data_IF_045450541319
#
_entry.id   IF_045450541319
#
_cell.length_a   1.000
_cell.length_b   1.000
_cell.length_c   1.000
_cell.angle_alpha   90.00
_cell.angle_beta   90.00
_cell.angle_gamma   90.00
#
_symmetry.space_group_name_H-M   'P 1'
#
loop_
_entity.id
_entity.type
_entity.pdbx_description
1 polymer ?
#
# COMPACT_ATOMS: atom_id res chain seq x y z
N UNK A 1 1.54 32.25 0.86
CA UNK A 1 0.54 32.13 1.36
C UNK A 1 -0.53 30.39 1.17
N UNK A 2 -0.96 29.94 1.24
CA UNK A 2 -1.81 28.42 0.78
C UNK A 2 -3.33 29.10 0.55
N UNK A 3 -4.21 28.18 -0.31
CA UNK A 3 -5.17 28.59 -0.79
C UNK A 3 -6.36 28.23 0.17
N UNK A 4 -5.84 27.09 1.14
CA UNK A 4 -7.31 26.62 2.01
C UNK A 4 -6.79 26.86 3.16
N UNK A 5 -7.96 27.54 3.83
CA UNK A 5 -8.25 27.89 4.58
C UNK A 5 -8.51 26.78 6.52
N UNK A 6 -9.40 25.76 5.80
CA UNK A 6 -9.17 24.59 6.96
C UNK A 6 -8.79 23.42 6.34
N UNK A 7 -8.22 22.60 7.36
CA UNK A 7 -8.10 21.07 6.88
C UNK A 7 -8.91 20.20 8.12
N UNK A 8 -9.56 19.18 7.70
CA UNK A 8 -9.99 18.37 8.67
C UNK A 8 -9.18 16.87 8.37
N UNK A 9 -8.60 16.05 9.14
CA UNK A 9 -8.43 14.62 9.06
C UNK A 9 -9.45 14.05 9.60
N UNK A 10 -10.46 12.81 8.91
CA UNK A 10 -11.07 12.33 9.67
C UNK A 10 -10.64 10.15 9.10
N UNK A 11 -10.05 10.67 10.38
CA UNK A 11 -9.63 8.47 10.21
C UNK A 11 -10.86 7.62 9.98
N UNK A 12 -10.25 7.41 9.00
CA UNK A 12 -11.15 5.72 8.28
C UNK A 12 -10.03 4.88 7.88
N UNK A 13 -10.52 3.59 9.01
CA UNK A 13 -10.12 2.31 9.40
C UNK A 13 -10.16 1.55 7.62
N UNK A 14 -11.56 1.13 7.81
CA UNK A 14 -11.70 0.17 6.55
C UNK A 14 -11.88 1.17 5.27
N UNK A 15 -10.81 -0.17 4.73
CA UNK A 15 -10.53 0.52 3.21
C UNK A 15 -12.22 1.02 1.89
N UNK A 16 -12.88 -0.26 2.13
CA UNK A 16 -13.95 0.16 1.42
C UNK A 16 -14.86 1.41 1.76
N UNK A 17 -15.00 1.45 3.27
CA UNK A 17 -15.45 2.76 3.92
C UNK A 17 -15.11 3.89 3.46
N UNK A 18 -13.93 4.09 2.92
CA UNK A 18 -12.83 4.79 2.95
C UNK A 18 -13.25 5.40 1.46
N UNK A 19 -12.81 4.74 0.78
CA UNK A 19 -13.51 4.62 -1.20
C UNK A 19 -15.13 4.90 -0.92
N UNK A 20 -15.62 4.56 -0.39
CA UNK A 20 -17.15 4.44 -0.26
C UNK A 20 -17.43 6.65 0.28
N UNK A 21 -16.54 6.55 1.18
CA UNK A 21 -16.86 8.31 1.62
C UNK A 21 -16.16 8.87 0.60
N UNK A 22 -15.25 8.95 -0.17
CA UNK A 22 -14.78 9.43 -1.36
C UNK A 22 -15.89 9.76 -2.27
N UNK A 23 -16.48 8.52 -2.87
CA UNK A 23 -17.25 8.68 -4.06
C UNK A 23 -18.86 9.11 -3.24
N UNK A 24 -19.00 9.36 -2.16
CA UNK A 24 -20.06 9.98 -2.03
C UNK A 24 -19.80 11.61 -1.88
N UNK A 25 -18.82 11.83 -1.96
CA UNK A 25 -18.37 13.71 -1.83
C UNK A 25 -18.77 13.77 0.20
N UNK A 26 -18.35 13.08 0.56
CA UNK A 26 -17.81 13.08 2.33
C UNK A 26 -16.69 13.35 2.70
N UNK A 27 -15.59 13.35 1.59
CA UNK A 27 -14.06 13.56 1.98
C UNK A 27 -13.66 14.05 1.00
N UNK A 28 -12.42 15.22 0.44
CA UNK A 28 -12.61 15.80 -0.76
C UNK A 28 -10.91 14.89 -1.15
N UNK A 29 -10.25 14.32 -0.45
CA UNK A 29 -9.04 12.95 -0.36
C UNK A 29 -8.94 11.90 0.06
N UNK A 30 -8.80 10.85 -0.24
CA UNK A 30 -8.62 9.80 0.71
C UNK A 30 -6.91 9.15 0.26
N UNK A 31 -6.35 8.53 1.47
CA UNK A 31 -4.62 7.99 1.17
C UNK A 31 -5.12 6.88 2.00
N UNK A 32 -4.13 5.70 2.21
CA UNK A 32 -4.28 4.67 1.04
C UNK A 32 -5.54 4.24 0.06
N UNK A 33 -5.64 4.32 -1.18
CA UNK A 33 -6.45 3.37 -2.10
C UNK A 33 -6.06 2.26 -2.12
N UNK A 34 -6.56 1.27 -1.48
CA UNK A 34 -6.57 -0.30 -1.75
C UNK A 34 -6.44 -0.77 -3.23
N UNK A 35 -5.63 -1.31 -4.26
CA UNK A 35 -5.14 -1.69 -5.34
C UNK A 35 -6.35 -2.54 -5.81
N UNK A 36 -7.16 -3.11 -5.21
CA UNK A 36 -8.26 -3.98 -5.50
C UNK A 36 -9.87 -2.37 -6.06
N UNK A 37 -9.83 -1.14 -5.46
CA UNK A 37 -10.05 -0.54 -5.67
C UNK A 37 -9.53 0.38 -6.67
N UNK A 38 -8.89 0.67 -7.16
CA UNK A 38 -8.22 1.14 -8.14
C UNK A 38 -8.94 1.88 -9.64
N UNK A 39 -9.86 0.88 -9.91
CA UNK A 39 -10.53 0.56 -11.27
C UNK A 39 -11.36 1.08 -10.68
N UNK A 40 -12.39 1.36 -9.78
CA UNK A 40 -13.77 1.56 -9.23
C UNK A 40 -13.06 3.34 -9.42
N UNK A 41 -12.41 3.37 -8.52
CA UNK A 41 -12.03 5.08 -8.12
C UNK A 41 -11.31 6.11 -9.47
N UNK A 42 -10.69 5.04 -10.47
CA UNK A 42 -10.64 5.59 -12.08
C UNK A 42 -11.72 5.88 -12.66
N UNK A 43 -12.61 5.43 -12.75
CA UNK A 43 -13.51 5.06 -13.58
C UNK A 43 -15.19 6.19 -12.88
N UNK A 44 -14.44 6.73 -11.72
CA UNK A 44 -15.51 7.46 -10.65
C UNK A 44 -15.22 8.83 -11.75
N UNK A 45 -16.44 9.69 -12.14
CA UNK A 45 -16.85 10.88 -12.77
C UNK A 45 -16.24 12.01 -11.76
N UNK A 46 -14.78 12.85 -11.90
CA UNK A 46 -14.88 14.18 -10.92
C UNK A 46 -13.79 13.66 -9.95
N UNK A 47 -13.25 12.19 -9.95
CA UNK A 47 -12.12 11.46 -9.48
C UNK A 47 -10.93 11.24 -9.69
N UNK A 48 -9.64 11.98 -9.65
CA UNK A 48 -8.73 11.55 -9.90
C UNK A 48 -7.70 10.88 -9.23
N UNK A 49 -7.63 9.49 -10.11
CA UNK A 49 -6.61 8.86 -9.50
C UNK A 49 -4.74 8.73 -9.38
N UNK A 50 -4.35 9.55 -8.53
CA UNK A 50 -2.89 9.60 -8.67
C UNK A 50 -2.35 8.71 -7.95
N UNK A 51 -1.39 7.89 -8.72
CA UNK A 51 -0.09 7.23 -8.71
C UNK A 51 1.11 7.67 -8.34
N UNK A 52 1.59 7.46 -7.23
CA UNK A 52 3.35 8.15 -7.05
C UNK A 52 4.22 6.80 -6.55
N UNK A 53 5.74 6.78 -7.08
CA UNK A 53 6.68 5.98 -6.73
C UNK A 53 6.71 6.18 -5.62
N UNK A 54 6.27 4.76 -4.45
CA UNK A 54 6.63 4.59 -3.10
C UNK A 54 8.02 5.12 -2.88
N UNK A 55 8.08 5.62 -1.50
CA UNK A 55 9.78 5.44 -0.99
C UNK A 55 9.91 4.24 0.06
N UNK A 56 8.65 3.54 0.03
CA UNK A 56 8.60 2.38 1.12
C UNK A 56 9.93 0.70 0.41
N UNK A 57 10.90 0.38 1.24
CA UNK A 57 10.89 -0.95 0.79
C UNK A 57 10.68 -1.77 1.56
N UNK A 58 10.49 -2.94 1.27
CA UNK A 58 9.29 -3.99 1.95
C UNK A 58 10.54 -5.05 2.51
N UNK A 59 10.97 -5.32 2.90
CA UNK A 59 12.01 -6.46 3.36
C UNK A 59 11.51 -8.03 4.54
N UNK A 60 11.64 -8.73 4.00
CA UNK A 60 11.98 -10.11 5.77
C UNK A 60 13.01 -10.13 5.56
N UNK A 61 13.52 -9.58 7.20
CA UNK A 61 14.28 -9.84 8.02
C UNK A 61 14.49 -11.49 8.56
N UNK A 62 15.74 -11.96 8.21
CA UNK A 62 16.23 -13.67 8.83
C UNK A 62 16.92 -13.55 9.58
N UNK A 63 16.41 -13.54 11.20
CA UNK A 63 17.01 -13.58 12.54
C UNK A 63 18.03 -14.90 12.34
N UNK A 64 19.00 -14.76 12.53
CA UNK A 64 20.26 -15.99 13.03
C UNK A 64 20.24 -15.97 14.38
N UNK A 65 19.76 -15.27 15.36
CA UNK A 65 19.83 -15.58 16.60
C UNK A 65 18.75 -16.45 17.07
N UNK A 66 17.57 -16.50 16.29
CA UNK A 66 16.31 -17.24 16.55
C UNK A 66 15.90 -18.73 16.10
N UNK A 67 17.14 -19.00 14.90
CA UNK A 67 17.11 -20.43 14.47
C UNK A 67 18.37 -20.51 13.95
N UNK A 68 19.25 -21.55 14.20
CA UNK A 68 20.46 -21.58 13.68
C UNK A 68 20.42 -22.22 12.23
N UNK A 69 19.01 -22.96 11.53
CA UNK A 69 19.48 -22.98 10.04
C UNK A 69 19.90 -21.58 9.63
N UNK A 70 19.54 -20.84 10.04
CA UNK A 70 19.58 -19.42 9.26
C UNK A 70 20.97 -19.12 9.26
N UNK A 71 21.78 -19.61 10.18
CA UNK A 71 23.34 -18.99 10.34
C UNK A 71 23.90 -19.26 8.87
N UNK A 72 23.27 -20.66 8.33
CA UNK A 72 24.04 -20.99 6.89
C UNK A 72 23.38 -19.89 5.96
N UNK A 73 24.12 -19.60 5.01
CA UNK A 73 24.03 -18.43 4.05
C UNK A 73 23.24 -18.75 2.63
N UNK A 74 23.53 -20.45 2.70
CA UNK A 74 22.94 -21.22 1.62
C UNK A 74 21.54 -21.28 2.28
N UNK A 75 20.97 -21.33 3.03
CA UNK A 75 19.63 -21.62 3.85
C UNK A 75 18.92 -20.12 3.27
N UNK A 76 19.36 -18.95 3.95
CA UNK A 76 18.69 -18.04 3.30
C UNK A 76 19.39 -17.76 1.68
N UNK A 77 20.03 -17.75 1.00
CA UNK A 77 19.66 -17.84 -0.30
C UNK A 77 18.42 -18.61 -0.79
N UNK A 78 18.63 -19.96 -0.24
CA UNK A 78 16.91 -20.63 -0.67
C UNK A 78 15.73 -20.75 -0.57
N UNK A 79 15.46 -19.75 0.35
CA UNK A 79 14.58 -19.18 1.18
C UNK A 79 14.01 -17.62 -0.10
N UNK A 80 15.50 -17.01 -0.43
CA UNK A 80 15.10 -16.09 -1.46
C UNK A 80 14.64 -16.23 -2.63
N UNK A 81 15.53 -17.57 -3.25
CA UNK A 81 15.56 -18.17 -4.71
C UNK A 81 14.15 -18.78 -4.31
N UNK A 82 13.31 -19.59 -3.77
CA UNK A 82 12.11 -20.02 -3.14
C UNK A 82 11.00 -19.07 -3.44
N UNK A 83 11.29 -17.63 -3.03
CA UNK A 83 10.15 -16.76 -3.75
C UNK A 83 10.20 -16.32 -4.50
N UNK A 84 8.65 -15.95 -5.38
CA UNK A 84 8.39 -15.36 -6.44
C UNK A 84 8.12 -14.01 -6.55
N UNK A 85 8.80 -13.30 -5.95
CA UNK A 85 8.94 -11.63 -5.64
C UNK A 85 8.16 -10.55 -7.10
N UNK A 86 8.44 -11.40 -8.07
CA UNK A 86 7.92 -11.37 -9.19
C UNK A 86 6.30 -11.00 -9.61
N UNK A 87 5.74 -12.28 -9.00
CA UNK A 87 4.25 -12.53 -8.93
C UNK A 87 3.76 -11.81 -7.71
N UNK A 88 4.75 -11.32 -6.87
CA UNK A 88 3.78 -10.90 -5.95
C UNK A 88 3.63 -9.05 -5.81
N UNK A 89 4.84 -8.90 -6.79
CA UNK A 89 4.20 -7.27 -7.16
C UNK A 89 3.56 -7.55 -8.26
N UNK A 90 3.04 -8.13 -9.01
CA UNK A 90 2.18 -8.15 -10.15
C UNK A 90 0.59 -7.77 -9.96
N UNK A 91 0.26 -6.87 -10.43
CA UNK A 91 -0.70 -5.88 -10.60
C UNK A 91 -1.93 -6.81 -10.98
#
# INVERSE_FOLDING_TARGET
KGNVDKLTLVPIKEDATRVAALLSGGVDMIHPVAPNDHQRVKDAKGIDLVTLPGTRIITFQMNQNSNEALKDVRVRQAIVHAINNEGIVKK
#
